data_IF_440275724237
#
_entry.id   IF_440275724237
#
_cell.length_a   1.000
_cell.length_b   1.000
_cell.length_c   1.000
_cell.angle_alpha   90.00
_cell.angle_beta   90.00
_cell.angle_gamma   90.00
#
_symmetry.space_group_name_H-M   'P 1'
#
loop_
_entity.id
_entity.type
_entity.pdbx_description
1 polymer ?
#
# COMPACT_ATOMS: atom_id res chain seq x y z
N UNK A 1 5.09 -5.88 25.21
CA UNK A 1 4.93 -6.32 23.79
C UNK A 1 4.43 -5.10 22.96
N UNK A 2 5.03 -4.29 23.71
CA UNK A 2 4.76 -2.46 22.85
C UNK A 2 5.56 -2.22 21.36
N UNK A 3 6.70 -2.64 22.34
CA UNK A 3 8.24 -3.00 21.06
C UNK A 3 7.66 -3.88 19.80
N UNK A 4 7.16 -5.08 19.93
CA UNK A 4 6.91 -6.27 18.63
C UNK A 4 6.09 -5.92 18.41
N UNK A 5 5.24 -5.33 18.45
CA UNK A 5 3.43 -4.45 17.50
C UNK A 5 4.41 -3.24 16.67
N UNK A 6 5.04 -2.14 18.02
CA UNK A 6 5.42 -1.25 17.10
C UNK A 6 6.40 -1.47 15.71
N UNK A 7 7.32 -2.35 16.18
CA UNK A 7 8.22 -3.20 14.65
C UNK A 7 7.09 -3.80 13.77
N UNK A 8 6.49 -4.72 13.94
CA UNK A 8 5.37 -5.10 13.30
C UNK A 8 4.52 -4.35 12.26
N UNK A 9 3.79 -3.11 13.08
CA UNK A 9 3.53 -1.96 12.53
C UNK A 9 3.84 -1.19 11.58
N UNK A 10 5.05 -0.86 12.07
CA UNK A 10 6.12 0.54 11.17
C UNK A 10 6.43 -0.62 9.60
N UNK A 11 7.14 -1.86 10.03
CA UNK A 11 7.20 -2.59 9.05
C UNK A 11 6.13 -2.81 8.11
N UNK A 12 5.11 -3.55 8.55
CA UNK A 12 4.35 -3.78 7.60
C UNK A 12 3.69 -2.28 6.59
N UNK A 13 3.41 -1.36 7.60
CA UNK A 13 2.74 -0.15 6.67
C UNK A 13 3.94 0.58 6.23
N UNK A 14 4.98 0.76 6.50
CA UNK A 14 5.68 0.81 5.69
C UNK A 14 6.23 0.22 3.84
N UNK A 15 5.82 -1.29 4.53
CA UNK A 15 5.54 -2.15 2.92
C UNK A 15 4.75 -1.57 2.18
N UNK A 16 3.61 -1.42 2.48
CA UNK A 16 2.49 -1.45 1.84
C UNK A 16 2.17 0.00 1.16
N UNK A 17 2.81 0.95 1.73
CA UNK A 17 2.85 2.19 1.25
C UNK A 17 3.71 2.27 0.41
N UNK A 18 5.02 1.56 0.46
CA UNK A 18 5.95 1.28 -0.91
C UNK A 18 5.17 0.76 -1.81
N UNK A 19 4.74 -0.12 -1.58
CA UNK A 19 3.61 -0.88 -2.60
C UNK A 19 2.70 -0.17 -3.19
N UNK A 20 1.86 0.63 -2.68
CA UNK A 20 1.38 1.48 -2.92
C UNK A 20 1.58 2.38 -3.80
N UNK A 21 2.28 3.40 -3.79
CA UNK A 21 3.31 4.40 -4.18
C UNK A 21 3.97 3.62 -4.96
N UNK A 22 4.94 2.20 -5.61
CA UNK A 22 4.86 1.79 -6.68
C UNK A 22 3.99 1.89 -7.62
N UNK A 23 2.69 1.07 -7.34
CA UNK A 23 1.45 1.21 -8.67
C UNK A 23 1.11 2.00 -8.67
N UNK A 24 0.70 3.35 -7.65
CA UNK A 24 0.21 4.62 -8.38
C UNK A 24 1.43 5.39 -8.99
N UNK A 25 2.51 5.00 -8.97
CA UNK A 25 3.51 5.92 -9.97
C UNK A 25 3.69 5.15 -11.37
N UNK A 26 3.21 3.89 -11.19
CA UNK A 26 3.39 2.88 -12.93
C UNK A 26 1.56 3.38 -13.19
N UNK A 27 0.55 3.78 -12.79
CA UNK A 27 -0.20 3.90 -13.55
C UNK A 27 -0.30 5.29 -13.51
N UNK A 28 -0.10 6.38 -13.15
CA UNK A 28 0.20 7.81 -13.05
C UNK A 28 0.86 7.91 -14.54
N UNK A 29 1.88 6.99 -14.90
CA UNK A 29 2.79 6.81 -15.97
C UNK A 29 1.83 6.53 -17.23
N UNK A 30 1.02 5.20 -16.97
CA UNK A 30 0.84 5.08 -18.15
C UNK A 30 -0.64 6.03 -18.44
N UNK A 31 -1.69 6.56 -17.43
CA UNK A 31 -2.30 7.34 -17.86
C UNK A 31 -1.91 8.55 -18.48
N UNK A 32 -0.77 9.17 -18.02
CA UNK A 32 0.21 10.13 -18.38
C UNK A 32 0.57 9.71 -20.36
N UNK A 33 1.08 8.99 -20.34
CA UNK A 33 1.15 8.33 -21.88
C UNK A 33 -0.03 7.97 -22.44
N UNK A 34 -0.78 7.63 -22.41
CA UNK A 34 -2.03 7.46 -22.69
C UNK A 34 -2.57 8.98 -23.46
N UNK A 35 -2.63 9.95 -22.10
CA UNK A 35 -2.90 11.48 -22.78
C UNK A 35 -2.24 12.25 -23.20
N UNK A 36 -1.27 11.89 -23.75
CA UNK A 36 -0.10 12.76 -24.21
C UNK A 36 -0.84 12.50 -25.59
N UNK A 37 -0.95 10.91 -26.12
CA UNK A 37 -1.53 10.93 -27.52
C UNK A 37 -3.04 11.54 -28.15
N UNK A 38 -3.46 12.53 -27.12
CA UNK A 38 -4.44 13.89 -27.39
C UNK A 38 -3.86 15.22 -27.35
N UNK A 39 -2.89 14.99 -26.66
CA UNK A 39 -2.40 16.86 -26.74
C UNK A 39 -2.08 17.01 -28.22
N UNK A 40 -2.35 18.55 -28.50
CA UNK A 40 -2.05 18.89 -29.84
C UNK A 40 -3.80 19.04 -30.32
N UNK A 41 -4.87 18.83 -29.72
CA UNK A 41 -5.98 19.28 -30.27
C UNK A 41 -6.65 20.33 -29.51
N UNK A 42 -5.76 21.18 -29.70
CA UNK A 42 -6.41 22.00 -28.07
C UNK A 42 -5.76 22.12 -26.47
N UNK A 43 -5.81 20.69 -26.70
CA UNK A 43 -5.35 19.98 -24.46
C UNK A 43 -3.58 20.14 -24.72
N UNK A 44 -3.61 21.14 -23.51
CA UNK A 44 -1.79 20.80 -23.63
C UNK A 44 -1.40 19.94 -22.42
N UNK A 45 -0.18 20.24 -21.97
CA UNK A 45 0.56 18.81 -21.95
C UNK A 45 0.32 18.95 -20.24
N UNK A 46 0.39 20.29 -19.57
CA UNK A 46 -0.15 20.52 -18.35
C UNK A 46 -2.06 20.20 -17.93
N UNK A 47 -2.76 20.41 -18.56
CA UNK A 47 -3.71 19.43 -18.54
C UNK A 47 -3.84 17.60 -18.50
N UNK A 48 -2.76 17.25 -19.11
CA UNK A 48 -2.44 16.07 -19.21
C UNK A 48 -2.09 15.53 -17.88
N UNK A 49 -1.31 16.10 -17.38
CA UNK A 49 -0.48 15.99 -15.70
C UNK A 49 -1.56 16.49 -14.70
N UNK A 50 -2.39 17.29 -14.99
CA UNK A 50 -3.44 17.58 -13.85
C UNK A 50 -4.57 16.02 -14.12
N UNK A 51 -4.62 15.64 -15.66
CA UNK A 51 -5.81 14.56 -15.55
C UNK A 51 -5.53 13.63 -14.83
N UNK A 52 -4.58 13.26 -15.32
CA UNK A 52 -3.59 11.69 -14.41
C UNK A 52 -3.70 11.78 -12.76
N UNK A 53 -3.33 13.15 -12.65
CA UNK A 53 -2.98 13.64 -11.08
C UNK A 53 -4.63 13.13 -10.09
N UNK A 54 -5.68 13.49 -11.05
CA UNK A 54 -7.19 13.74 -10.43
C UNK A 54 -7.63 12.20 -10.55
N UNK A 55 -6.60 11.25 -11.41
CA UNK A 55 -7.02 9.64 -11.22
C UNK A 55 -6.34 9.21 -10.44
N UNK A 56 -5.17 10.07 -9.84
CA UNK A 56 -4.71 9.22 -8.76
C UNK A 56 -5.39 8.42 -7.62
N UNK A 57 -6.51 8.77 -6.89
CA UNK A 57 -6.76 8.76 -5.84
C UNK A 57 -7.64 7.25 -6.47
N UNK A 58 -8.58 7.37 -7.46
CA UNK A 58 -9.57 6.53 -8.01
C UNK A 58 -8.71 5.06 -8.32
N UNK A 59 -7.35 5.61 -8.54
CA UNK A 59 -6.16 4.33 -9.06
C UNK A 59 -5.94 3.77 -7.54
N UNK A 60 -5.64 4.52 -6.71
CA UNK A 60 -5.21 4.08 -5.39
C UNK A 60 -6.26 3.22 -4.53
N UNK A 61 -7.58 3.51 -4.52
CA UNK A 61 -8.54 2.91 -4.11
C UNK A 61 -8.60 1.47 -4.73
N UNK A 62 -8.87 1.56 -5.92
CA UNK A 62 -8.95 0.26 -6.79
C UNK A 62 -7.13 -0.49 -6.83
N UNK A 63 -6.77 -0.35 -6.41
CA UNK A 63 -5.26 -1.26 -5.97
C UNK A 63 -4.91 -1.35 -4.46
N UNK A 64 -5.46 -0.60 -3.29
CA UNK A 64 -4.85 -0.70 -2.06
C UNK A 64 -5.70 -1.95 -1.56
N UNK A 65 -6.37 -2.92 -2.16
CA UNK A 65 -6.17 -4.07 -2.00
C UNK A 65 -5.04 -4.97 -2.07
N UNK A 66 -4.61 -4.64 -3.36
CA UNK A 66 -3.73 -5.66 -4.22
C UNK A 66 -2.47 -5.12 -3.42
N UNK A 67 -2.09 -4.14 -2.66
CA UNK A 67 -0.92 -3.19 -2.50
C UNK A 67 -0.97 -3.52 -0.64
N UNK A 68 -1.84 -3.64 -0.13
CA UNK A 68 -1.80 -4.16 1.18
C UNK A 68 -1.82 -5.89 1.42
N UNK A 69 -2.34 -6.38 0.23
CA UNK A 69 -2.07 -7.75 0.40
C UNK A 69 -0.26 -7.79 -0.05
N UNK A 70 0.24 -7.35 -0.93
CA UNK A 70 1.53 -7.76 -1.76
C UNK A 70 2.43 -6.70 -0.86
N UNK A 71 2.15 -6.37 -0.17
CA UNK A 71 3.08 -5.07 1.01
C UNK A 71 3.10 -6.16 2.05
N UNK A 72 1.78 -6.66 2.62
CA UNK A 72 2.49 -7.72 3.93
C UNK A 72 2.91 -9.13 3.79
N UNK A 73 2.35 -9.25 2.26
CA UNK A 73 3.33 -10.38 2.16
C UNK A 73 5.07 -10.33 2.02
N UNK A 74 5.15 -8.65 0.93
CA UNK A 74 6.97 -8.39 1.41
C UNK A 74 7.06 -8.04 2.75
N UNK A 75 6.63 -7.66 3.40
CA UNK A 75 7.25 -7.36 5.50
C UNK A 75 7.31 -8.46 5.87
N UNK A 76 6.38 -9.44 5.79
CA UNK A 76 6.52 -10.74 6.76
C UNK A 76 7.47 -11.64 5.97
N UNK A 77 7.62 -11.27 4.33
CA UNK A 77 9.13 -12.70 4.00
C UNK A 77 10.26 -11.44 4.42
N UNK A 78 10.30 -10.32 4.59
CA UNK A 78 11.79 -9.51 5.21
C UNK A 78 12.10 -10.01 6.30
N UNK A 79 10.63 -10.21 7.48
CA UNK A 79 11.00 -10.52 8.54
C UNK A 79 11.69 -11.79 9.03
N UNK A 80 11.24 -12.77 8.07
CA UNK A 80 11.41 -14.18 7.98
C UNK A 80 12.54 -14.31 7.54
N UNK A 81 12.60 -13.95 5.96
CA UNK A 81 14.46 -13.87 5.88
C UNK A 81 15.61 -13.47 6.72
N UNK A 82 15.59 -12.56 7.44
CA UNK A 82 16.35 -11.85 8.57
C UNK A 82 16.03 -13.13 10.21
N UNK A 83 14.99 -13.26 10.31
CA UNK A 83 15.32 -14.72 11.30
C UNK A 83 14.43 -13.89 12.87
N UNK A 84 14.00 -12.60 12.04
CA UNK A 84 13.38 -11.86 13.13
C UNK A 84 12.09 -12.47 13.67
N UNK A 85 11.32 -12.96 12.48
CA UNK A 85 9.94 -14.05 12.71
C UNK A 85 10.33 -15.23 13.50
N UNK A 86 11.18 -16.10 13.18
CA UNK A 86 11.61 -16.80 14.28
C UNK A 86 11.59 -16.96 15.75
N UNK A 87 13.40 -15.96 16.00
CA UNK A 87 13.17 -14.94 17.10
C UNK A 87 12.15 -14.84 17.93
N UNK A 88 10.84 -13.95 17.49
CA UNK A 88 9.85 -13.92 17.85
C UNK A 88 8.96 -14.83 18.23
N UNK A 89 8.89 -16.08 17.45
CA UNK A 89 8.30 -16.86 17.83
C UNK A 89 8.86 -18.08 19.28
N UNK A 90 10.14 -18.05 19.03
CA UNK A 90 10.63 -18.78 20.39
C UNK A 90 10.62 -18.07 21.29
N UNK A 91 10.54 -16.55 21.14
CA UNK A 91 10.60 -15.51 23.04
C UNK A 91 9.25 -15.66 22.87
N UNK A 92 8.35 -16.81 22.89
CA UNK A 92 6.97 -16.41 23.20
C UNK A 92 5.83 -15.99 22.26
N UNK A 93 5.99 -15.43 20.98
CA UNK A 93 4.76 -14.86 20.57
C UNK A 93 4.35 -16.31 19.61
N UNK A 94 3.37 -16.41 20.05
CA UNK A 94 2.05 -17.11 19.96
C UNK A 94 1.07 -17.60 18.76
N UNK A 95 1.18 -17.87 17.58
CA UNK A 95 1.01 -17.84 16.09
C UNK A 95 -0.73 -16.87 16.32
N UNK A 96 -1.87 -17.05 17.21
CA UNK A 96 -2.84 -16.46 17.41
C UNK A 96 -2.99 -15.20 17.85
N UNK A 97 -1.43 -14.81 18.34
CA UNK A 97 -1.70 -13.44 18.44
C UNK A 97 -0.90 -12.40 17.52
N UNK A 98 0.13 -13.29 16.62
CA UNK A 98 0.56 -12.89 15.00
C UNK A 98 -0.60 -12.53 14.56
N UNK A 99 -1.66 -13.41 14.43
CA UNK A 99 -2.67 -13.42 13.40
C UNK A 99 -3.79 -12.08 13.48
N UNK A 100 -4.15 -12.22 15.15
CA UNK A 100 -4.95 -11.14 16.05
C UNK A 100 -4.36 -9.69 15.20
N UNK A 101 -2.93 -9.72 15.20
CA UNK A 101 -2.61 -8.35 15.03
C UNK A 101 -2.29 -7.98 13.24
N UNK A 102 -2.15 -9.31 12.85
CA UNK A 102 -2.43 -9.13 11.37
C UNK A 102 -3.56 -8.53 11.01
N UNK A 103 -5.31 -9.56 11.10
CA UNK A 103 -6.32 -8.70 11.42
C UNK A 103 -6.41 -7.27 11.91
N UNK A 104 -6.09 -7.00 12.59
CA UNK A 104 -6.60 -5.35 12.82
C UNK A 104 -6.11 -4.29 12.67
N UNK A 105 -4.50 -4.70 12.08
CA UNK A 105 -3.62 -4.05 11.47
C UNK A 105 -4.64 -3.98 9.51
N UNK A 106 -4.98 -5.40 9.35
CA UNK A 106 -5.45 -4.98 7.87
C UNK A 106 -7.10 -4.53 8.65
N UNK A 107 -7.98 -4.84 9.24
CA UNK A 107 -9.02 -3.69 9.68
C UNK A 107 -8.70 -2.35 9.42
N UNK A 108 -7.87 -1.95 9.66
CA UNK A 108 -7.48 -0.73 10.22
C UNK A 108 -7.17 0.04 8.88
N UNK A 109 -6.62 -0.68 7.77
CA UNK A 109 -6.19 -0.62 6.29
C UNK A 109 -7.54 -0.38 5.44
N UNK A 110 -8.44 -1.48 5.71
CA UNK A 110 -9.71 -1.38 5.46
C UNK A 110 -10.17 -0.27 5.34
N UNK A 111 -10.81 0.01 6.99
CA UNK A 111 -11.37 1.07 6.82
C UNK A 111 -11.02 2.14 6.44
N UNK A 112 -9.33 2.73 6.37
CA UNK A 112 -7.92 3.71 5.95
C UNK A 112 -8.75 3.73 4.39
N UNK A 113 -9.46 2.98 3.97
CA UNK A 113 -9.78 2.16 2.10
C UNK A 113 -10.90 2.86 2.17
N UNK A 114 -11.70 2.86 2.92
CA UNK A 114 -13.29 3.22 2.78
C UNK A 114 -13.21 4.24 3.34
N UNK A 115 -12.61 5.00 3.82
CA UNK A 115 -12.83 6.46 3.93
C UNK A 115 -12.10 7.25 2.65
N UNK A 116 -10.98 6.57 2.39
CA UNK A 116 -10.55 7.58 1.18
C UNK A 116 -11.29 7.11 -0.06
N UNK A 117 -11.51 6.29 -0.32
CA UNK A 117 -13.13 6.11 -1.24
C UNK A 117 -14.12 6.78 -1.06
N UNK A 118 -14.99 6.78 -0.26
CA UNK A 118 -15.71 7.81 0.07
C UNK A 118 -15.67 8.88 -0.12
N UNK A 119 -14.44 9.58 1.30
CA UNK A 119 -14.80 11.18 0.94
C UNK A 119 -13.63 11.50 -0.34
N UNK A 120 -12.44 10.97 -0.56
CA UNK A 120 -11.69 11.93 -2.35
C UNK A 120 -12.12 11.06 -3.34
#
# INVERSE_FOLDING_TARGET
>A
MKTVRRLFHRDIVSSVAFVALAFLSLFFFIDFVEELADVGKGYTVLHAVAHSLLQAPAHLYELMPIAVLIGTIYALARLAHASEFTILRTSGLDPQRALRLLCALGLALAALTYLVGEYV
#
